data_IF_075978476243
#
_entry.id   IF_075978476243
#
_cell.length_a   1.000
_cell.length_b   1.000
_cell.length_c   1.000
_cell.angle_alpha   90.00
_cell.angle_beta   90.00
_cell.angle_gamma   90.00
#
_symmetry.space_group_name_H-M   'P 1'
#
loop_
_entity.id
_entity.type
_entity.pdbx_description
1 polymer ?
#
# COMPACT_ATOMS: atom_id res chain seq x y z
N UNK A 1 -5.79 -20.89 13.82
CA UNK A 1 -6.46 -20.35 13.00
C UNK A 1 -7.07 -19.22 12.43
N UNK A 2 -7.60 -18.41 13.21
CA UNK A 2 -7.90 -17.02 13.36
C UNK A 2 -6.76 -16.07 13.63
N UNK A 3 -5.64 -16.51 14.46
CA UNK A 3 -4.64 -15.48 14.11
C UNK A 3 -3.85 -15.10 12.91
N UNK A 4 -3.13 -16.64 12.47
CA UNK A 4 -2.62 -16.76 11.12
C UNK A 4 -3.78 -16.11 9.94
N UNK A 5 -5.19 -16.00 9.57
CA UNK A 5 -5.70 -15.44 8.95
C UNK A 5 -5.46 -13.92 9.36
N UNK A 6 -5.79 -13.64 10.73
CA UNK A 6 -5.67 -12.14 11.14
C UNK A 6 -3.96 -12.06 9.96
N UNK A 7 -3.06 -12.10 10.08
CA UNK A 7 -1.94 -11.91 10.42
C UNK A 7 -1.92 -11.79 8.71
N UNK A 8 -2.33 -12.67 7.76
CA UNK A 8 -2.35 -12.85 6.40
C UNK A 8 -3.54 -11.42 6.07
N UNK A 9 -4.54 -11.64 6.91
CA UNK A 9 -5.57 -10.44 6.14
C UNK A 9 -4.73 -9.00 6.52
N UNK A 10 -3.58 -8.82 7.37
CA UNK A 10 -3.05 -7.09 8.09
C UNK A 10 -1.99 -6.84 6.67
N UNK A 11 -1.09 -8.77 6.49
CA UNK A 11 -0.13 -8.20 5.61
C UNK A 11 -0.29 -7.66 3.75
N UNK A 12 -1.93 -8.55 3.88
CA UNK A 12 -2.11 -8.17 2.85
C UNK A 12 -2.98 -6.68 2.23
N UNK A 13 -3.77 -5.93 3.95
CA UNK A 13 -4.19 -5.18 3.38
C UNK A 13 -2.90 -3.84 3.97
N UNK A 14 -2.07 -3.91 4.56
CA UNK A 14 -1.23 -3.12 4.34
C UNK A 14 -0.55 -2.61 3.13
N UNK A 15 0.30 -3.86 2.91
CA UNK A 15 1.22 -3.98 1.72
C UNK A 15 0.33 -3.68 0.44
N UNK A 16 -1.02 -3.86 0.19
CA UNK A 16 -1.82 -3.04 -0.68
C UNK A 16 -2.42 -1.57 -0.61
N UNK A 17 -2.15 -1.09 0.76
CA UNK A 17 -2.37 0.49 1.23
C UNK A 17 -0.95 1.10 1.06
N UNK A 18 0.28 0.25 0.77
CA UNK A 18 1.79 0.47 0.82
C UNK A 18 1.50 0.92 -0.69
N UNK A 19 0.95 0.69 -1.67
CA UNK A 19 0.91 0.99 -3.08
C UNK A 19 0.25 2.28 -3.49
N UNK A 20 -0.55 2.77 -2.48
CA UNK A 20 -1.51 3.86 -2.92
C UNK A 20 -0.48 4.93 -1.99
N UNK A 21 -0.05 4.79 -0.65
CA UNK A 21 1.18 6.06 -0.32
C UNK A 21 1.97 5.06 0.43
N UNK A 22 3.23 4.97 0.31
CA UNK A 22 4.46 3.65 0.77
C UNK A 22 3.89 4.56 2.31
N UNK A 23 4.42 5.88 3.21
CA UNK A 23 4.55 6.02 4.16
C UNK A 23 3.29 5.92 5.26
N UNK A 24 2.11 6.13 4.78
CA UNK A 24 1.04 6.24 5.44
C UNK A 24 0.98 4.54 6.30
N UNK A 25 0.92 3.50 5.48
CA UNK A 25 0.78 2.46 6.38
C UNK A 25 2.21 2.30 6.80
N UNK A 26 3.03 2.69 6.85
CA UNK A 26 4.34 2.26 7.23
C UNK A 26 4.01 3.11 8.62
N UNK A 27 3.74 4.55 8.76
CA UNK A 27 3.85 5.16 9.94
C UNK A 27 2.56 4.37 10.32
N UNK A 28 1.46 4.13 10.11
CA UNK A 28 0.52 3.72 10.93
C UNK A 28 1.01 2.53 11.59
N UNK A 29 1.96 1.66 11.40
CA UNK A 29 2.24 0.24 11.91
C UNK A 29 3.37 0.70 13.06
N UNK A 30 4.27 1.69 12.64
CA UNK A 30 5.23 2.16 13.85
C UNK A 30 4.72 2.86 14.98
N UNK A 31 3.85 3.36 14.53
CA UNK A 31 2.83 4.49 16.04
C UNK A 31 1.66 3.20 16.36
N UNK A 32 1.64 2.42 15.73
CA UNK A 32 0.79 1.45 16.26
C UNK A 32 1.25 0.11 17.19
N UNK A 33 3.09 0.13 16.68
CA UNK A 33 4.23 -1.21 17.29
C UNK A 33 4.42 0.20 18.15
N UNK A 34 4.66 1.57 18.54
CA UNK A 34 4.82 2.10 19.52
C UNK A 34 4.22 2.56 20.90
N UNK A 35 3.15 2.93 20.46
CA UNK A 35 1.86 2.66 21.36
C UNK A 35 0.72 1.56 21.32
N UNK A 36 1.43 0.32 21.87
CA UNK A 36 0.77 -1.12 21.75
C UNK A 36 -1.01 -1.03 22.31
N UNK A 37 -2.24 -1.23 21.61
CA UNK A 37 -3.23 -1.25 21.80
C UNK A 37 -3.69 -2.43 22.45
N UNK A 38 -2.82 -2.95 23.28
CA UNK A 38 -3.37 -4.57 24.14
C UNK A 38 -3.23 -5.77 22.91
N UNK A 39 -2.54 -5.52 21.40
CA UNK A 39 -3.13 -6.68 20.86
C UNK A 39 -1.71 -7.17 20.79
N UNK A 40 -1.22 -8.76 21.06
CA UNK A 40 -0.09 -9.04 19.99
C UNK A 40 -0.05 -9.00 18.76
N UNK A 41 -0.76 -9.36 17.79
CA UNK A 41 -0.80 -9.09 16.03
C UNK A 41 0.16 -7.42 15.75
N UNK A 42 0.40 -6.55 16.64
CA UNK A 42 1.74 -5.70 16.48
C UNK A 42 2.75 -6.13 17.23
N UNK A 43 2.56 -7.34 17.91
CA UNK A 43 4.22 -7.12 17.82
C UNK A 43 5.14 -7.61 16.89
N UNK A 44 5.86 -6.08 16.41
CA UNK A 44 6.80 -6.49 15.35
C UNK A 44 8.58 -7.11 15.89
N UNK A 45 8.54 -8.32 15.41
CA UNK A 45 9.37 -9.01 15.39
C UNK A 45 10.97 -8.28 15.00
N UNK A 46 12.15 -8.68 15.84
CA UNK A 46 13.54 -8.15 14.72
C UNK A 46 13.54 -8.57 13.57
N UNK A 47 14.01 -7.77 12.79
CA UNK A 47 14.27 -6.38 12.84
C UNK A 47 13.23 -5.28 12.68
N UNK A 48 11.71 -5.64 12.28
CA UNK A 48 10.83 -4.42 11.99
C UNK A 48 10.46 -3.79 13.17
N UNK A 49 11.06 -4.41 14.26
CA UNK A 49 10.83 -3.69 15.63
C UNK A 49 11.34 -2.33 15.22
N UNK A 50 12.29 -2.07 14.98
CA UNK A 50 13.10 -0.41 14.63
C UNK A 50 12.40 0.55 13.91
N UNK A 51 10.60 0.31 13.26
CA UNK A 51 10.28 0.84 12.80
C UNK A 51 9.56 1.65 13.80
N UNK A 52 9.18 1.01 15.36
CA UNK A 52 8.81 1.80 16.79
C UNK A 52 9.59 3.32 17.05
N UNK A 53 10.82 2.94 16.40
CA UNK A 53 11.85 3.91 16.99
C UNK A 53 11.35 5.50 17.31
N UNK A 54 11.80 6.39 18.02
CA UNK A 54 11.15 7.99 17.08
C UNK A 54 11.89 8.02 15.96
N UNK A 55 13.26 7.96 15.82
CA UNK A 55 13.69 8.09 14.14
C UNK A 55 13.29 8.01 13.13
N UNK A 56 12.54 6.29 13.26
CA UNK A 56 12.01 6.11 11.89
C UNK A 56 10.31 6.55 12.12
N UNK A 57 9.80 6.73 12.90
CA UNK A 57 8.38 7.80 13.39
C UNK A 57 8.58 9.19 12.62
N UNK A 58 9.43 9.52 13.12
CA UNK A 58 9.73 11.13 12.45
C UNK A 58 10.17 11.77 10.98
N UNK A 59 11.10 10.55 10.89
CA UNK A 59 11.27 10.42 9.52
C UNK A 59 10.25 9.94 8.57
N UNK A 60 9.48 9.16 8.84
CA UNK A 60 8.46 8.48 7.90
C UNK A 60 7.21 9.45 7.99
N UNK A 61 7.18 10.28 9.38
CA UNK A 61 5.90 11.37 9.01
C UNK A 61 7.03 12.72 8.05
N UNK A 62 8.15 12.31 8.53
CA UNK A 62 8.67 13.94 7.49
C UNK A 62 8.37 13.41 5.75
N UNK A 63 8.53 12.28 5.13
CA UNK A 63 8.70 11.68 4.24
C UNK A 63 7.37 11.63 3.75
N UNK A 64 6.07 11.59 4.79
CA UNK A 64 4.54 11.52 4.26
C UNK A 64 4.31 13.14 4.00
N UNK A 65 4.69 14.16 4.76
CA UNK A 65 4.66 15.57 4.66
C UNK A 65 5.14 15.83 3.05
N UNK A 66 6.87 15.37 2.60
CA UNK A 66 6.87 15.51 1.17
C UNK A 66 6.14 15.17 0.20
N UNK A 67 5.93 13.88 0.65
CA UNK A 67 4.77 13.07 -0.40
C UNK A 67 3.50 13.98 -0.77
N UNK A 68 2.66 14.33 0.75
CA UNK A 68 1.58 15.07 0.49
C UNK A 68 1.75 16.28 0.21
N UNK A 69 3.22 17.03 -0.58
CA UNK A 69 3.18 18.73 -0.83
C UNK A 69 4.28 18.33 -2.34
N UNK A 70 4.66 17.31 -2.38
CA UNK A 70 5.13 17.05 -3.82
C UNK A 70 4.05 16.54 -4.94
N UNK A 71 3.12 15.57 -4.01
CA UNK A 71 2.11 15.42 -5.19
C UNK A 71 0.83 16.96 -5.58
N UNK A 72 1.17 17.62 -5.28
CA UNK A 72 -0.07 18.88 -5.36
C UNK A 72 1.08 19.75 -6.79
N UNK A 73 1.99 19.64 -6.63
CA UNK A 73 2.98 20.86 -8.00
C UNK A 73 3.03 19.13 -9.49
N UNK A 74 2.22 20.17 -10.01
CA UNK A 74 2.41 19.28 -11.92
C UNK A 74 3.87 19.32 -11.82
N UNK A 75 4.05 17.97 -12.45
CA UNK A 75 5.42 17.66 -13.58
C UNK A 75 6.39 16.77 -12.16
N UNK A 76 6.44 17.88 -10.42
CA UNK A 76 7.57 17.11 -9.81
C UNK A 76 6.15 15.82 -9.62
N UNK A 77 5.07 15.68 -9.74
CA UNK A 77 3.96 14.57 -9.37
C UNK A 77 4.91 13.32 -10.37
N UNK A 78 5.13 13.70 -11.08
CA UNK A 78 5.64 12.49 -12.24
C UNK A 78 7.20 12.10 -11.62
N UNK A 79 7.87 13.09 -11.57
CA UNK A 79 9.19 12.74 -11.32
C UNK A 79 8.82 11.69 -9.51
N UNK A 80 8.01 12.02 -8.35
CA UNK A 80 7.33 11.56 -7.57
C UNK A 80 7.68 10.11 -7.44
N UNK A 81 6.47 10.11 -8.83
CA UNK A 81 5.91 8.73 -9.20
C UNK A 81 6.91 7.42 -10.01
N UNK A 82 8.30 8.20 -10.38
CA UNK A 82 9.11 7.48 -10.84
C UNK A 82 9.97 6.96 -9.34
N UNK A 83 9.97 8.29 -8.19
CA UNK A 83 11.40 7.02 -7.63
C UNK A 83 10.01 6.26 -6.19
N UNK A 84 8.89 6.27 -6.39
CA UNK A 84 8.19 5.75 -5.93
C UNK A 84 7.68 4.57 -6.54
N UNK A 85 7.93 3.93 -7.81
CA UNK A 85 8.19 2.60 -8.28
C UNK A 85 9.14 1.87 -7.60
N UNK A 86 10.46 2.86 -6.94
CA UNK A 86 11.39 1.74 -5.99
C UNK A 86 10.55 1.61 -4.71
N UNK A 87 10.31 2.62 -4.09
CA UNK A 87 9.83 2.57 -2.66
C UNK A 87 8.38 2.16 -1.73
N UNK A 88 7.74 2.61 -3.14
CA UNK A 88 6.29 1.11 -3.14
C UNK A 88 6.15 0.12 -2.59
N UNK A 89 7.04 -0.78 -3.51
CA UNK A 89 6.99 -1.90 -3.42
C UNK A 89 8.12 -2.68 -2.20
N UNK A 90 9.39 -1.86 -2.73
CA UNK A 90 9.72 -1.82 -0.77
C UNK A 90 9.00 -1.87 0.53
N UNK A 91 8.19 -0.81 0.96
CA UNK A 91 7.48 -0.64 1.92
C UNK A 91 6.58 -1.47 1.73
N UNK A 92 5.83 -2.18 0.74
CA UNK A 92 4.75 -3.33 0.66
C UNK A 92 5.53 -4.71 1.19
N UNK A 93 6.88 -5.24 0.47
CA UNK A 93 7.65 -6.11 0.77
C UNK A 93 8.20 -6.07 2.65
N UNK A 94 8.45 -4.62 2.78
CA UNK A 94 8.90 -4.99 4.47
C UNK A 94 6.98 -5.35 4.88
N UNK A 95 6.14 -4.33 5.52
CA UNK A 95 5.06 -4.71 5.81
C UNK A 95 4.01 -6.32 5.48
N UNK A 96 4.74 -6.62 4.67
CA UNK A 96 3.62 -7.81 4.34
C UNK A 96 5.04 -8.67 5.13
N UNK A 97 5.82 -8.95 5.18
CA UNK A 97 6.78 -9.64 6.08
C UNK A 97 6.80 -9.31 7.01
N UNK A 98 7.00 -8.28 8.04
CA UNK A 98 6.64 -7.74 9.07
C UNK A 98 4.95 -8.37 9.85
N UNK A 99 4.06 -8.71 9.06
CA UNK A 99 3.15 -8.98 9.11
C UNK A 99 2.31 -10.45 9.43
N UNK A 100 2.79 -11.07 7.91
CA UNK A 100 2.90 -12.43 7.70
C UNK A 100 3.66 -13.33 8.58
N UNK A 101 4.64 -13.08 9.20
CA UNK A 101 5.67 -13.99 9.74
C UNK A 101 5.31 -14.23 11.23
N UNK A 102 4.05 -13.37 11.98
CA UNK A 102 3.79 -13.18 13.37
C UNK A 102 3.35 -14.40 13.66
N UNK A 103 2.36 -15.22 12.50
CA UNK A 103 1.76 -16.31 13.08
C UNK A 103 1.78 -17.27 12.25
N UNK A 104 2.37 -17.64 10.83
CA UNK A 104 2.68 -18.12 9.80
C UNK A 104 4.26 -18.42 9.41
N UNK A 105 4.47 -19.54 9.31
CA UNK A 105 5.86 -20.22 8.55
C UNK A 105 5.71 -19.90 7.68
N UNK A 106 5.57 -18.71 6.72
CA UNK A 106 5.87 -18.71 5.32
C UNK A 106 7.14 -18.35 5.37
N UNK A 107 7.93 -18.43 4.22
CA UNK A 107 9.51 -18.36 3.52
C UNK A 107 9.52 -17.18 3.55
N UNK A 108 10.12 -16.48 4.14
CA UNK A 108 10.62 -15.07 4.12
C UNK A 108 10.93 -14.39 2.73
N UNK A 109 11.30 -15.05 1.42
CA UNK A 109 11.22 -14.37 0.09
C UNK A 109 10.01 -14.61 -0.56
N UNK A 110 8.86 -15.64 -0.19
CA UNK A 110 7.56 -15.39 -0.55
C UNK A 110 6.53 -14.29 -0.17
N UNK A 111 7.41 -14.30 1.30
CA UNK A 111 6.54 -12.59 1.73
C UNK A 111 6.79 -11.66 1.06
N UNK A 112 8.27 -11.61 1.39
CA UNK A 112 8.77 -10.31 0.29
C UNK A 112 8.75 -10.10 -1.16
N UNK A 113 8.26 -11.22 -1.78
CA UNK A 113 8.17 -11.31 -3.46
C UNK A 113 6.56 -10.87 -3.10
N UNK A 114 5.24 -11.19 -2.13
CA UNK A 114 4.07 -11.20 -2.10
C UNK A 114 3.86 -9.75 -2.06
N UNK A 115 4.87 -8.83 -1.00
CA UNK A 115 4.35 -7.42 -0.85
C UNK A 115 4.79 -6.80 -1.88
N UNK A 116 5.31 -7.61 -2.34
CA UNK A 116 6.57 -6.43 -3.95
C UNK A 116 5.35 -6.26 -4.59
N UNK A 117 4.70 -7.47 -5.42
CA UNK A 117 4.16 -8.12 -6.15
C UNK A 117 2.64 -7.07 -5.76
N UNK A 118 2.33 -7.18 -4.38
CA UNK A 118 0.99 -5.96 -3.89
C UNK A 118 0.80 -4.72 -4.30
N UNK A 119 2.15 -4.34 -3.39
CA UNK A 119 1.81 -2.73 -3.39
C UNK A 119 2.55 -2.58 -4.75
N UNK A 120 3.88 -3.20 -5.82
CA UNK A 120 3.98 -2.36 -7.27
C UNK A 120 2.63 -3.18 -7.62
N UNK A 121 2.07 -3.60 -8.04
CA UNK A 121 0.66 -4.26 -8.56
C UNK A 121 -0.61 -3.05 -8.54
N UNK A 122 -0.79 -2.38 -7.11
CA UNK A 122 -1.23 -1.01 -7.13
C UNK A 122 -1.53 0.08 -7.22
N UNK A 123 0.12 0.07 -7.03
CA UNK A 123 1.42 1.22 -7.57
C UNK A 123 1.07 1.38 -9.24
N UNK A 124 0.94 0.41 -9.91
CA UNK A 124 0.89 0.62 -11.37
C UNK A 124 -0.28 0.42 -12.23
N UNK A 125 -1.24 0.13 -11.51
CA UNK A 125 -2.66 0.48 -11.37
C UNK A 125 -2.98 1.80 -11.13
N UNK A 126 -2.50 2.69 -9.97
CA UNK A 126 -2.57 4.09 -10.17
C UNK A 126 -1.46 4.71 -11.09
N UNK A 127 -0.75 4.55 -11.66
CA UNK A 127 -0.05 4.97 -12.69
C UNK A 127 -0.48 5.30 -13.88
N UNK A 128 -1.72 4.17 -14.14
CA UNK A 128 -2.35 3.77 -15.29
C UNK A 128 -3.66 4.73 -15.76
N UNK A 129 -4.03 5.75 -14.29
CA UNK A 129 -4.92 6.78 -14.31
C UNK A 129 -4.62 7.63 -14.36
N UNK A 130 -3.63 8.13 -13.87
CA UNK A 130 -2.97 9.30 -13.56
C UNK A 130 -2.49 10.27 -15.18
N UNK A 131 -2.46 9.62 -16.05
CA UNK A 131 -2.72 10.33 -17.76
C UNK A 131 -3.27 11.05 -18.25
N UNK A 132 -4.58 9.85 -17.79
CA UNK A 132 -6.02 10.03 -17.99
C UNK A 132 -6.58 11.22 -17.19
N UNK A 133 -6.06 11.92 -16.46
CA UNK A 133 -6.47 12.93 -15.38
C UNK A 133 -5.91 13.93 -15.40
N UNK A 134 -5.00 13.83 -16.37
CA UNK A 134 -3.56 14.68 -16.57
C UNK A 134 -4.00 15.33 -17.70
N UNK A 135 -4.80 14.72 -18.92
CA UNK A 135 -5.53 14.92 -20.16
C UNK A 135 -5.98 15.70 -19.57
N UNK A 136 -7.32 15.33 -18.99
CA UNK A 136 -8.92 16.20 -18.83
C UNK A 136 -8.64 17.17 -17.96
N UNK A 137 -8.18 17.61 -17.33
CA UNK A 137 -7.60 18.17 -16.23
C UNK A 137 -6.27 19.47 -16.04
N UNK A 138 -5.86 19.27 -17.76
CA UNK A 138 -4.44 19.87 -17.36
C UNK A 138 -3.42 20.28 -16.30
N UNK A 139 -3.26 18.58 -15.42
CA UNK A 139 -2.96 18.35 -14.40
C UNK A 139 -3.19 18.92 -13.13
N UNK A 140 -4.26 19.60 -13.18
CA UNK A 140 -4.85 20.06 -11.92
C UNK A 140 -5.54 19.44 -10.59
N UNK A 141 -5.72 18.25 -11.79
CA UNK A 141 -7.13 17.18 -11.14
C UNK A 141 -6.42 16.14 -10.31
N UNK A 142 -4.65 15.70 -10.45
CA UNK A 142 -3.81 14.87 -10.03
C UNK A 142 -3.99 14.83 -8.40
N UNK A 143 -4.06 16.37 -7.83
CA UNK A 143 -3.41 16.38 -6.37
C UNK A 143 -5.01 15.57 -5.96
N UNK A 144 -6.29 15.74 -6.41
CA UNK A 144 -7.52 15.27 -5.67
C UNK A 144 -7.43 13.69 -5.68
N UNK A 145 -7.19 13.18 -7.18
CA UNK A 145 -6.83 12.09 -7.01
C UNK A 145 -5.89 11.43 -6.17
N UNK A 146 -4.75 12.05 -5.93
CA UNK A 146 -3.76 11.97 -4.58
C UNK A 146 -3.73 12.02 -3.22
N UNK A 147 -4.51 12.96 -3.25
CA UNK A 147 -5.89 12.83 -1.93
C UNK A 147 -6.74 11.55 -1.23
N UNK A 148 -7.28 11.57 -2.65
CA UNK A 148 -7.82 10.10 -2.82
C UNK A 148 -7.51 9.19 -2.16
N UNK A 149 -6.34 8.65 -2.94
CA UNK A 149 -5.22 7.24 -2.17
C UNK A 149 -5.14 7.55 -1.04
N UNK A 150 -4.77 8.48 -0.62
CA UNK A 150 -3.79 8.48 0.72
C UNK A 150 -5.18 8.08 2.01
N UNK A 151 -6.37 8.95 1.67
CA UNK A 151 -7.24 8.56 2.28
C UNK A 151 -7.75 6.94 2.79
N UNK A 152 -7.85 6.59 1.34
CA UNK A 152 -8.22 5.31 0.97
C UNK A 152 -7.00 4.37 1.90
N UNK A 153 -5.65 4.77 1.54
CA UNK A 153 -4.50 4.44 2.41
C UNK A 153 -4.47 4.24 3.55
N UNK A 154 -4.86 5.43 3.90
CA UNK A 154 -5.15 5.52 5.44
C UNK A 154 -6.43 4.36 6.20
N UNK A 155 -7.18 4.71 5.71
CA UNK A 155 -8.37 3.76 6.39
C UNK A 155 -8.30 2.53 6.00
N UNK A 156 -7.60 1.99 4.77
CA UNK A 156 -7.07 0.47 4.63
C UNK A 156 -5.64 0.40 5.14
N UNK A 157 -5.06 1.12 6.03
CA UNK A 157 -3.96 0.75 7.13
C UNK A 157 -4.82 0.58 8.41
N UNK A 158 -5.54 1.55 8.85
CA UNK A 158 -6.20 1.22 9.94
C UNK A 158 -7.07 -0.05 10.19
N UNK A 159 -8.00 -0.43 9.16
CA UNK A 159 -8.51 -1.59 9.16
C UNK A 159 -7.53 -2.89 9.49
N UNK A 160 -6.63 -2.62 8.35
CA UNK A 160 -5.43 -3.78 8.53
C UNK A 160 -5.16 -3.95 9.95
N UNK A 161 -4.82 -2.76 10.17
CA UNK A 161 -4.62 -3.12 11.91
C UNK A 161 -5.69 -3.42 12.61
N UNK A 162 -6.47 -2.93 12.50
CA UNK A 162 -8.35 -2.98 13.88
C UNK A 162 -8.79 -4.16 13.48
N UNK A 163 -8.88 -4.68 12.22
CA UNK A 163 -10.12 -6.05 11.79
C UNK A 163 -9.43 -6.42 10.53
N UNK A 164 -8.02 -6.98 10.91
CA UNK A 164 -7.05 -7.58 10.12
C UNK A 164 -7.85 -8.48 8.56
N UNK A 165 -8.76 -9.40 8.97
CA UNK A 165 -9.89 -9.89 7.87
C UNK A 165 -10.83 -9.09 7.43
N UNK A 166 -11.11 -8.10 7.57
CA UNK A 166 -11.91 -7.40 6.79
C UNK A 166 -10.76 -6.38 5.83
N UNK A 167 -9.69 -5.94 6.17
CA UNK A 167 -8.40 -5.62 4.91
C UNK A 167 -8.02 -6.62 4.36
N UNK A 168 -8.32 -8.17 4.41
CA UNK A 168 -7.54 -8.71 3.53
C UNK A 168 -8.85 -9.09 2.50
N UNK A 169 -9.57 -9.39 2.96
CA UNK A 169 -10.89 -9.10 2.43
C UNK A 169 -11.42 -7.93 1.00
N UNK A 170 -11.78 -7.19 1.54
CA UNK A 170 -10.88 -5.96 0.73
C UNK A 170 -10.64 -5.60 -0.71
N UNK A 171 -8.83 -6.41 0.50
CA UNK A 171 -7.91 -6.50 -0.72
C UNK A 171 -8.20 -7.12 -1.98
N UNK A 172 -8.28 -8.41 -1.49
CA UNK A 172 -8.79 -9.43 -2.77
C UNK A 172 -9.95 -9.21 -3.42
N UNK A 173 -11.40 -8.76 -3.06
CA UNK A 173 -12.36 -7.64 -3.65
C UNK A 173 -11.68 -6.61 -4.50
N UNK A 174 -10.75 -5.81 -4.49
CA UNK A 174 -9.93 -4.99 -5.35
C UNK A 174 -8.83 -5.46 -6.09
N UNK A 175 -8.35 -6.52 -5.95
CA UNK A 175 -7.79 -7.48 -6.57
C UNK A 175 -8.72 -8.10 -8.05
N UNK A 176 -9.50 -8.74 -7.65
CA UNK A 176 -10.87 -9.56 -8.44
C UNK A 176 -11.66 -8.61 -9.27
N UNK A 177 -11.72 -7.23 -8.66
CA UNK A 177 -12.18 -6.18 -9.55
C UNK A 177 -11.22 -5.62 -10.48
N UNK A 178 -9.80 -5.38 -10.23
CA UNK A 178 -8.97 -5.00 -11.11
C UNK A 178 -8.95 -6.22 -12.27
N UNK A 179 -8.52 -7.30 -11.73
CA UNK A 179 -8.34 -8.44 -12.56
C UNK A 179 -9.45 -8.40 -14.11
N UNK A 180 -10.96 -8.53 -13.76
CA UNK A 180 -11.86 -8.09 -14.21
C UNK A 180 -11.82 -7.31 -15.32
N UNK A 181 -11.71 -5.96 -14.72
CA UNK A 181 -11.51 -4.66 -15.24
C UNK A 181 -10.03 -4.92 -16.76
N UNK A 182 -9.04 -4.71 -16.34
CA UNK A 182 -8.15 -5.58 -16.91
C UNK A 182 -8.53 -6.83 -18.35
N UNK A 183 -9.00 -7.48 -18.16
CA UNK A 183 -9.44 -8.44 -18.56
C UNK A 183 -10.46 -7.90 -19.82
N UNK A 184 -11.74 -7.19 -19.25
CA UNK A 184 -12.80 -6.73 -20.00
C UNK A 184 -12.02 -5.48 -20.94
N UNK A 185 -11.20 -4.89 -20.59
CA UNK A 185 -10.53 -3.93 -21.40
C UNK A 185 -9.15 -4.44 -22.87
N UNK A 186 -9.04 -5.62 -22.28
CA UNK A 186 -8.15 -6.02 -23.25
C UNK A 186 -9.33 -7.09 -24.27
N UNK A 187 -10.09 -7.76 -23.85
CA UNK A 187 -11.43 -8.19 -24.98
C UNK A 187 -12.07 -7.46 -26.35
N UNK A 188 -12.04 -6.18 -25.48
CA UNK A 188 -12.54 -5.14 -26.43
C UNK A 188 -11.78 -4.65 -27.30
N UNK A 189 -10.44 -4.43 -27.19
CA UNK A 189 -9.36 -4.48 -28.57
C UNK A 189 -9.32 -5.38 -29.08
N UNK A 190 -9.53 -7.08 -29.10
CA UNK A 190 -9.08 -7.73 -29.69
C UNK A 190 -10.31 -7.37 -30.97
N UNK A 191 -11.73 -7.43 -30.23
CA UNK A 191 -12.38 -7.51 -31.15
C UNK A 191 -12.77 -5.87 -32.07
N UNK A 192 -11.65 -4.80 -32.25
CA UNK A 192 -11.31 -3.62 -32.76
C UNK A 192 -10.57 -3.97 -33.65
N UNK A 193 -10.35 -5.41 -33.97
CA UNK A 193 -8.90 -5.58 -34.63
C UNK A 193 -9.29 -6.75 -35.64
N UNK A 194 -10.39 -7.13 -35.11
CA UNK A 194 -10.84 -8.28 -35.96
C UNK A 194 -12.22 -7.74 -36.83
#
# INVERSE_FOLDING_TARGET
MLQAIGGLGAAFGLASSAGLNAYIPLLVVALAARFPLQDPLLALSTPYDLLASWWAIGLLAVLLLVEMTVDKIPAVDSLNDVIQTFIRPAAGALLFAANANVITDIHPVLAIAAGILLAGGVHTAKGVTRPVVTAATAGTGNWLVSLAEDVIAFFMSLIAVLIPILAGLATLLGLVWLVRLVRRRRRKRQLVFD
#
